data_IF_319784315845
#
_entry.id   IF_319784315845
#
_cell.length_a   1.000
_cell.length_b   1.000
_cell.length_c   1.000
_cell.angle_alpha   90.00
_cell.angle_beta   90.00
_cell.angle_gamma   90.00
#
_symmetry.space_group_name_H-M   'P 1'
#
loop_
_entity.id
_entity.type
_entity.pdbx_description
1 polymer ?
#
# COMPACT_ATOMS: atom_id res chain seq x y z
N UNK A 1 -13.13 -5.78 3.08
CA UNK A 1 -12.87 -4.14 2.13
C UNK A 1 -14.08 -3.65 2.95
N UNK A 2 -13.47 -2.74 3.94
CA UNK A 2 -14.51 -2.02 4.52
C UNK A 2 -13.94 -0.88 3.74
N UNK A 3 -14.98 -0.11 2.70
CA UNK A 3 -15.73 1.22 1.99
C UNK A 3 -16.04 1.93 2.84
N UNK A 4 -15.59 2.99 3.58
CA UNK A 4 -16.51 4.34 4.29
C UNK A 4 -16.28 5.25 3.07
N UNK A 5 -17.49 5.95 2.80
CA UNK A 5 -17.94 6.59 1.74
C UNK A 5 -18.25 7.87 3.05
N UNK A 6 -17.51 9.10 2.89
CA UNK A 6 -17.82 10.55 3.31
C UNK A 6 -17.92 11.47 2.25
N UNK A 7 -19.41 11.28 2.09
CA UNK A 7 -20.36 12.03 0.92
C UNK A 7 -20.09 13.56 1.26
N UNK A 8 -19.37 14.78 0.65
CA UNK A 8 -19.61 15.80 0.54
C UNK A 8 -19.70 16.62 -0.99
N UNK A 9 -20.44 17.55 -0.95
CA UNK A 9 -20.61 17.51 -2.68
C UNK A 9 -19.70 17.84 -3.48
N UNK A 10 -18.55 18.02 -3.23
CA UNK A 10 -17.54 18.46 -4.12
C UNK A 10 -16.65 17.87 -4.32
N UNK A 11 -16.33 16.68 -3.68
CA UNK A 11 -15.04 15.75 -3.50
C UNK A 11 -15.44 14.44 -2.77
N UNK A 12 -15.39 13.62 -3.81
CA UNK A 12 -15.95 11.98 -3.97
C UNK A 12 -14.24 11.11 -3.01
N UNK A 13 -13.84 11.71 -2.00
CA UNK A 13 -12.79 10.48 -1.04
C UNK A 13 -13.19 9.42 -1.13
N UNK A 14 -12.54 8.36 -1.55
CA UNK A 14 -13.23 6.68 -1.24
C UNK A 14 -11.39 6.69 -0.66
N UNK A 15 -11.73 6.21 0.69
CA UNK A 15 -10.20 5.78 1.31
C UNK A 15 -10.50 4.07 1.72
N UNK A 16 -9.34 3.32 0.63
CA UNK A 16 -9.68 2.04 1.17
C UNK A 16 -8.17 2.08 2.00
N UNK A 17 -8.34 1.32 3.37
CA UNK A 17 -7.33 0.42 4.18
C UNK A 17 -6.62 -0.54 3.26
N UNK A 18 -5.53 -0.99 2.72
CA UNK A 18 -5.00 -2.04 2.65
C UNK A 18 -5.14 -3.67 3.66
N UNK A 19 -6.17 -3.72 3.85
CA UNK A 19 -6.36 -5.02 4.67
C UNK A 19 -5.49 -6.06 4.31
N UNK A 20 -4.31 -6.82 4.79
CA UNK A 20 -4.11 -7.67 4.39
C UNK A 20 -5.16 -8.79 4.70
N UNK A 21 -5.93 -9.25 3.86
CA UNK A 21 -6.55 -10.03 4.46
C UNK A 21 -5.85 -11.69 4.81
N UNK A 22 -5.80 -11.42 6.15
CA UNK A 22 -5.17 -12.89 6.92
C UNK A 22 -6.14 -13.62 6.24
N UNK A 23 -5.54 -15.05 5.89
CA UNK A 23 -5.86 -16.32 5.85
C UNK A 23 -6.20 -17.11 6.87
N UNK A 24 -7.77 -16.79 6.68
CA UNK A 24 -8.58 -17.58 8.05
C UNK A 24 -7.85 -18.56 8.69
N UNK A 25 -7.50 -18.46 10.20
CA UNK A 25 -6.67 -19.43 10.60
C UNK A 25 -7.28 -20.47 10.65
N UNK A 26 -7.08 -21.43 9.43
CA UNK A 26 -7.10 -23.15 9.60
C UNK A 26 -5.80 -22.90 10.68
N UNK A 27 -5.86 -24.01 11.45
CA UNK A 27 -4.50 -24.60 12.05
C UNK A 27 -3.90 -24.78 10.75
N UNK A 28 -3.26 -24.22 10.10
CA UNK A 28 -2.24 -25.22 9.04
C UNK A 28 -1.59 -25.95 10.10
N UNK A 29 -2.08 -27.10 10.30
CA UNK A 29 -1.34 -28.43 11.03
C UNK A 29 -0.23 -28.10 10.57
N UNK A 30 0.54 -27.70 10.66
CA UNK A 30 1.90 -27.89 10.26
C UNK A 30 2.38 -28.97 9.08
N UNK A 31 2.19 -28.03 7.96
CA UNK A 31 2.10 -28.48 6.52
C UNK A 31 3.55 -29.20 6.85
N UNK A 32 3.92 -30.18 7.53
CA UNK A 32 5.37 -30.86 7.47
C UNK A 32 5.91 -30.62 6.38
N UNK A 33 6.54 -29.83 5.93
CA UNK A 33 7.53 -29.60 4.56
C UNK A 33 8.61 -30.88 5.11
N UNK A 34 8.12 -31.99 5.31
CA UNK A 34 8.88 -33.36 5.93
C UNK A 34 9.17 -34.02 4.25
N UNK A 35 8.58 -33.86 3.26
CA UNK A 35 9.50 -33.91 2.21
C UNK A 35 10.94 -33.61 2.01
N UNK A 36 11.48 -35.05 1.45
CA UNK A 36 13.39 -34.40 1.72
C UNK A 36 13.43 -33.76 0.24
N UNK A 37 13.87 -33.17 0.70
CA UNK A 37 14.35 -31.64 -0.38
C UNK A 37 14.85 -32.58 -1.70
N UNK A 38 16.06 -33.43 -1.65
CA UNK A 38 16.73 -34.16 -2.90
C UNK A 38 17.01 -35.65 -1.94
N UNK A 39 16.45 -36.56 -2.42
CA UNK A 39 17.19 -37.97 -2.00
C UNK A 39 18.34 -38.15 -1.93
N UNK A 40 19.56 -37.68 -2.62
CA UNK A 40 20.25 -37.46 -3.58
C UNK A 40 21.19 -36.60 -2.49
N UNK A 41 20.91 -35.47 -1.92
CA UNK A 41 21.58 -34.73 -1.12
C UNK A 41 21.53 -35.59 0.03
N UNK A 42 23.13 -35.14 1.03
CA UNK A 42 23.25 -35.40 2.31
C UNK A 42 22.38 -34.85 3.43
N UNK A 43 21.90 -33.92 2.78
CA UNK A 43 20.72 -33.09 3.56
C UNK A 43 19.63 -33.91 4.02
N UNK A 44 18.90 -34.49 3.38
CA UNK A 44 18.01 -35.63 3.16
C UNK A 44 16.60 -35.23 4.62
N UNK A 45 17.29 -34.92 5.61
CA UNK A 45 16.85 -34.59 7.23
C UNK A 45 16.53 -33.84 7.30
N UNK A 46 17.00 -32.35 6.55
CA UNK A 46 16.63 -30.86 6.75
C UNK A 46 15.12 -30.47 7.06
N UNK A 47 15.32 -29.88 7.98
CA UNK A 47 13.74 -29.36 8.27
C UNK A 47 13.50 -27.84 8.48
N UNK A 48 13.02 -27.39 7.30
CA UNK A 48 12.82 -25.46 7.56
C UNK A 48 12.56 -25.53 8.81
N UNK A 49 13.07 -24.03 8.91
CA UNK A 49 12.67 -23.12 10.41
C UNK A 49 11.21 -23.01 9.88
N UNK A 50 10.40 -22.79 11.38
CA UNK A 50 9.26 -22.46 11.17
C UNK A 50 8.74 -21.33 11.45
N UNK A 51 7.69 -20.54 11.45
CA UNK A 51 7.48 -19.46 11.43
C UNK A 51 7.74 -18.53 12.76
N UNK A 52 7.21 -20.01 13.70
CA UNK A 52 7.26 -20.23 15.60
C UNK A 52 8.99 -18.60 15.48
N UNK A 53 9.83 -19.29 14.57
CA UNK A 53 10.75 -18.87 15.25
C UNK A 53 11.39 -16.79 14.94
N UNK A 54 10.53 -16.27 13.96
CA UNK A 54 10.04 -15.10 13.81
C UNK A 54 9.64 -14.37 14.77
N UNK A 55 10.20 -12.86 14.93
CA UNK A 55 9.52 -12.24 16.10
C UNK A 55 8.12 -12.05 15.93
N UNK A 56 6.71 -12.24 16.39
CA UNK A 56 6.01 -11.57 16.23
C UNK A 56 5.74 -9.62 16.53
N UNK A 57 5.35 -9.38 16.44
CA UNK A 57 4.55 -7.91 16.14
C UNK A 57 3.23 -7.63 16.69
N UNK A 58 3.23 -7.49 18.23
CA UNK A 58 1.96 -7.26 18.95
C UNK A 58 0.95 -6.36 18.53
N UNK A 59 1.63 -5.37 17.46
CA UNK A 59 0.33 -4.13 16.41
C UNK A 59 0.18 -4.48 15.48
N UNK A 60 0.22 -5.98 14.88
CA UNK A 60 -0.94 -6.50 14.01
C UNK A 60 -0.48 -6.57 12.47
N UNK A 61 0.32 -5.55 12.01
CA UNK A 61 0.33 -4.68 10.71
C UNK A 61 -1.11 -3.83 10.04
N UNK A 62 -1.94 -3.23 11.34
CA UNK A 62 -3.04 -2.45 11.09
C UNK A 62 -1.87 -1.12 10.74
N UNK A 63 -2.61 -0.39 9.72
CA UNK A 63 -1.96 1.09 9.50
C UNK A 63 -2.49 1.36 10.29
N UNK A 64 -1.92 2.46 11.35
CA UNK A 64 -3.03 3.39 11.72
C UNK A 64 -3.58 4.84 10.93
N UNK A 65 -4.62 4.35 10.55
CA UNK A 65 -5.65 5.24 10.03
C UNK A 65 -6.03 6.72 10.64
N UNK A 66 -4.96 7.81 10.33
CA UNK A 66 -5.03 9.18 10.72
C UNK A 66 -6.34 9.57 9.76
N UNK A 67 -7.31 9.46 9.93
CA UNK A 67 -8.82 10.23 8.86
C UNK A 67 -8.21 11.68 8.65
N UNK A 68 -8.12 12.00 9.44
CA UNK A 68 -7.50 13.96 9.86
C UNK A 68 -6.40 14.06 8.82
N UNK A 69 -5.18 13.47 9.02
CA UNK A 69 -4.27 13.56 7.78
C UNK A 69 -4.35 13.30 6.54
N UNK A 70 -5.41 12.19 6.28
CA UNK A 70 -5.72 12.13 5.09
C UNK A 70 -6.41 12.51 4.38
N UNK A 71 -7.53 13.60 5.11
CA UNK A 71 -8.09 14.48 4.36
C UNK A 71 -7.29 15.88 4.20
N UNK A 72 -6.48 16.78 5.67
CA UNK A 72 -5.70 17.29 5.24
C UNK A 72 -4.82 17.40 3.43
N UNK A 73 -4.28 16.05 3.32
CA UNK A 73 -3.38 16.07 2.45
C UNK A 73 -4.62 15.92 1.46
N UNK A 74 -5.54 15.23 1.09
CA UNK A 74 -6.25 15.30 0.03
C UNK A 74 -6.90 16.63 -0.51
N UNK A 75 -7.31 17.42 0.56
CA UNK A 75 -7.54 19.02 0.40
C UNK A 75 -6.51 19.80 -0.17
N UNK A 76 -5.07 19.50 -0.16
CA UNK A 76 -3.72 20.03 -0.30
C UNK A 76 -3.45 19.82 -1.20
N UNK A 77 -3.50 18.48 -2.10
CA UNK A 77 -3.02 18.37 -3.44
C UNK A 77 -4.24 18.48 -3.69
N UNK A 78 -5.62 18.60 -4.04
CA UNK A 78 -6.33 18.93 -5.16
C UNK A 78 -6.44 20.43 -4.92
N UNK A 79 -5.59 21.14 -3.96
CA UNK A 79 -5.58 22.99 -4.10
C UNK A 79 -4.48 23.08 -4.90
N UNK A 80 -3.31 22.24 -4.60
CA UNK A 80 -2.32 22.51 -5.06
C UNK A 80 -2.83 22.17 -6.87
N UNK A 81 -3.06 21.00 -7.37
CA UNK A 81 -3.14 20.64 -8.51
C UNK A 81 -4.47 21.62 -9.02
N UNK A 82 -5.24 22.75 -8.50
CA UNK A 82 -6.51 23.05 -8.93
C UNK A 82 -5.84 24.65 -9.44
N UNK A 83 -4.59 24.88 -8.54
CA UNK A 83 -4.21 26.53 -8.68
C UNK A 83 -3.00 26.67 -10.17
N UNK A 84 -3.01 25.31 -10.40
CA UNK A 84 -2.00 24.77 -11.86
C UNK A 84 -3.10 24.95 -12.97
N UNK A 85 -3.91 25.03 -12.88
CA UNK A 85 -5.49 25.00 -13.53
C UNK A 85 -5.56 22.95 -14.21
N UNK A 86 -4.94 22.29 -13.12
CA UNK A 86 -5.26 21.12 -13.16
C UNK A 86 -7.07 20.22 -12.49
N UNK A 87 -7.76 19.83 -13.06
CA UNK A 87 -8.72 19.48 -12.68
C UNK A 87 -9.20 18.24 -12.10
N UNK A 88 -9.27 17.79 -11.36
CA UNK A 88 -9.33 16.64 -10.93
C UNK A 88 -10.94 15.67 -11.15
N UNK A 89 -11.21 14.50 -11.47
CA UNK A 89 -12.43 13.58 -11.42
C UNK A 89 -12.80 13.42 -10.49
N UNK A 90 -11.83 12.39 -9.71
CA UNK A 90 -11.81 11.81 -8.44
C UNK A 90 -10.41 11.69 -8.03
N UNK A 91 -10.41 11.39 -6.81
CA UNK A 91 -9.07 11.14 -5.62
C UNK A 91 -9.37 9.86 -4.99
N UNK A 92 -9.14 8.99 -4.79
CA UNK A 92 -8.95 7.47 -4.05
C UNK A 92 -7.72 7.84 -3.06
N UNK A 93 -7.63 7.56 -1.49
CA UNK A 93 -6.31 7.31 -0.95
C UNK A 93 -6.74 6.08 -0.13
N UNK A 94 -5.47 5.11 -0.19
CA UNK A 94 -5.00 3.66 -0.38
C UNK A 94 -3.96 3.85 0.79
N UNK A 95 -4.60 3.44 2.26
CA UNK A 95 -3.34 4.02 3.56
C UNK A 95 -2.66 2.69 3.29
N UNK A 96 -1.01 2.54 3.13
CA UNK A 96 -0.17 1.77 3.72
C UNK A 96 0.21 1.75 4.91
N UNK A 97 1.38 0.96 5.46
CA UNK A 97 2.16 0.77 6.40
C UNK A 97 2.99 2.37 6.75
N UNK A 98 3.99 2.50 5.43
CA UNK A 98 4.91 3.37 5.35
C UNK A 98 4.26 4.89 4.49
N UNK A 99 3.53 4.57 3.64
CA UNK A 99 3.05 5.54 2.71
C UNK A 99 1.38 5.26 2.59
N UNK A 100 1.03 6.22 2.07
CA UNK A 100 -0.21 6.50 1.53
C UNK A 100 -0.41 7.05 0.18
N UNK A 101 -0.96 6.19 -0.20
CA UNK A 101 -0.97 6.20 -2.37
C UNK A 101 -2.42 7.00 -2.71
N UNK A 102 -2.32 8.30 -2.98
CA UNK A 102 -3.58 8.76 -3.67
C UNK A 102 -3.47 9.01 -5.01
N UNK A 103 -4.56 7.90 -5.27
CA UNK A 103 -5.18 7.73 -7.16
C UNK A 103 -5.69 8.77 -7.66
N UNK A 104 -5.41 9.51 -8.34
CA UNK A 104 -6.14 11.23 -9.29
C UNK A 104 -6.35 10.77 -10.47
N UNK A 105 -7.67 10.52 -10.83
CA UNK A 105 -7.98 10.47 -12.43
C UNK A 105 -8.33 11.95 -12.45
N UNK A 106 -7.75 12.39 -13.49
CA UNK A 106 -7.36 14.41 -14.24
C UNK A 106 -8.83 14.14 -15.27
N UNK A 107 -9.21 15.13 -15.14
CA UNK A 107 -10.08 15.25 -16.14
C UNK A 107 -9.06 15.46 -17.53
N UNK A 108 -10.17 15.26 -18.37
CA UNK A 108 -9.59 15.08 -20.07
C UNK A 108 -8.59 16.45 -20.51
N UNK A 109 -7.57 16.20 -21.74
CA UNK A 109 -7.12 16.83 -21.68
C UNK A 109 -6.17 17.23 -21.23
N UNK A 110 -5.33 16.52 -20.12
CA UNK A 110 -4.50 17.03 -18.85
C UNK A 110 -3.34 16.65 -19.39
N UNK A 111 -2.30 17.21 -19.57
CA UNK A 111 -1.09 16.17 -19.82
C UNK A 111 -0.45 15.61 -18.74
N UNK A 112 0.42 14.54 -18.48
CA UNK A 112 0.87 13.68 -17.80
C UNK A 112 1.96 14.76 -16.74
N UNK A 113 2.39 14.96 -17.79
CA UNK A 113 4.01 15.71 -17.70
C UNK A 113 4.13 16.72 -16.67
N UNK A 114 2.99 17.79 -17.15
CA UNK A 114 2.57 18.86 -16.61
C UNK A 114 2.28 18.31 -14.80
N UNK A 115 1.69 17.15 -14.34
CA UNK A 115 1.06 16.47 -13.15
C UNK A 115 2.67 16.30 -12.77
N UNK A 116 3.20 15.80 -13.34
CA UNK A 116 4.89 15.12 -12.57
C UNK A 116 5.82 16.08 -12.47
N UNK A 117 5.92 17.48 -13.18
CA UNK A 117 6.70 18.50 -13.17
C UNK A 117 5.79 19.01 -11.53
N UNK A 118 5.53 18.85 -11.04
CA UNK A 118 4.46 19.55 -9.78
C UNK A 118 5.01 18.47 -8.25
N UNK A 119 5.72 17.39 -8.27
CA UNK A 119 5.54 16.62 -7.49
C UNK A 119 6.36 17.51 -6.11
N UNK A 120 7.89 18.51 -6.52
CA UNK A 120 8.39 19.53 -5.25
C UNK A 120 7.59 20.19 -4.69
N UNK A 121 6.35 20.86 -5.31
CA UNK A 121 5.23 21.85 -4.99
C UNK A 121 4.69 21.09 -3.83
N UNK A 122 3.97 20.29 -4.24
CA UNK A 122 3.09 19.13 -3.47
C UNK A 122 3.98 18.89 -2.36
N UNK A 123 4.93 18.28 -2.47
CA UNK A 123 6.11 17.60 -1.04
C UNK A 123 5.77 18.99 -0.25
N UNK A 124 5.62 20.41 -0.55
CA UNK A 124 6.58 21.34 0.05
C UNK A 124 4.97 21.55 0.81
N UNK A 125 3.69 21.37 -0.02
CA UNK A 125 2.96 21.84 0.63
C UNK A 125 2.02 21.13 1.59
N UNK A 126 2.43 19.31 1.76
CA UNK A 126 1.99 18.64 2.53
C UNK A 126 3.54 18.58 3.68
N UNK A 127 3.96 19.33 3.80
CA UNK A 127 5.49 19.51 4.83
C UNK A 127 5.68 17.96 4.18
N UNK A 128 6.04 17.31 3.30
CA UNK A 128 6.59 16.01 3.37
C UNK A 128 7.93 16.13 3.24
N UNK A 129 8.36 14.90 3.72
CA UNK A 129 9.99 14.72 3.43
C UNK A 129 10.32 14.66 1.92
N UNK A 130 9.41 14.06 1.12
CA UNK A 130 9.27 14.16 -0.33
C UNK A 130 7.82 13.30 -0.92
N UNK A 131 7.82 13.36 -1.40
CA UNK A 131 6.37 12.96 -2.26
C UNK A 131 7.22 11.97 -3.55
N UNK A 132 6.30 11.46 -4.20
CA UNK A 132 6.69 10.45 -5.48
C UNK A 132 5.23 10.20 -6.39
N UNK A 133 5.14 10.42 -7.79
CA UNK A 133 4.42 10.76 -8.63
C UNK A 133 4.65 9.49 -9.60
N UNK A 134 3.81 8.39 -9.62
CA UNK A 134 3.89 7.32 -10.21
C UNK A 134 2.74 7.74 -11.41
N UNK A 135 3.38 7.94 -12.57
CA UNK A 135 1.98 8.78 -13.76
C UNK A 135 2.45 7.98 -15.30
N UNK A 136 1.68 7.12 -16.07
CA UNK A 136 0.69 6.42 -14.90
C UNK A 136 0.53 5.28 -14.69
N UNK A 137 -0.23 5.16 -13.73
CA UNK A 137 -0.34 3.35 -12.76
C UNK A 137 -0.72 2.82 -13.80
N UNK A 138 0.22 1.67 -13.79
CA UNK A 138 0.26 0.69 -14.75
C UNK A 138 -0.76 -0.03 -14.65
N UNK A 139 -1.56 -0.29 -15.75
CA UNK A 139 -3.19 -0.84 -15.70
C UNK A 139 -3.98 -0.10 -15.64
N UNK A 140 -4.18 1.38 -14.70
CA UNK A 140 -5.21 1.95 -14.42
C UNK A 140 -4.99 3.53 -15.08
N UNK A 141 -6.15 4.08 -16.17
CA UNK A 141 -5.02 4.96 -16.54
C UNK A 141 -5.50 6.43 -15.36
N UNK A 142 -4.71 5.87 -14.40
CA UNK A 142 -4.65 6.85 -13.57
C UNK A 142 -3.68 7.28 -12.54
N UNK A 143 -3.26 8.41 -11.70
CA UNK A 143 -2.02 8.73 -11.65
C UNK A 143 -1.63 8.96 -10.01
N UNK A 144 -1.07 7.85 -9.68
CA UNK A 144 -0.71 7.87 -7.95
C UNK A 144 0.58 8.99 -7.75
N UNK A 145 -0.26 9.52 -6.61
CA UNK A 145 0.78 10.22 -5.49
C UNK A 145 1.10 9.17 -4.20
N UNK A 146 2.13 9.03 -4.16
CA UNK A 146 3.21 9.02 -2.69
C UNK A 146 3.68 9.54 -1.88
N UNK A 147 2.67 9.57 -0.77
CA UNK A 147 3.07 10.59 0.27
C UNK A 147 3.40 9.20 2.08
N UNK A 148 4.63 10.24 2.10
CA UNK A 148 4.98 9.39 3.49
C UNK A 148 4.17 9.91 4.17
N UNK A 149 3.70 8.60 5.28
CA UNK A 149 2.86 8.48 6.45
C UNK A 149 3.90 9.37 7.76
N UNK A 150 3.49 10.22 8.53
CA UNK A 150 3.70 10.51 9.82
C UNK A 150 4.09 9.76 10.59
N UNK A 151 3.47 8.80 10.90
CA UNK A 151 3.46 7.66 11.39
C UNK A 151 3.75 6.38 11.02
N UNK A 152 4.90 6.04 10.63
CA UNK A 152 5.12 5.04 9.96
C UNK A 152 5.40 3.14 10.53
N UNK A 153 4.52 2.35 10.81
CA UNK A 153 4.69 1.58 11.01
C UNK A 153 5.68 0.38 10.51
N UNK A 154 6.20 -0.42 11.11
CA UNK A 154 7.05 -1.47 11.04
C UNK A 154 6.06 -3.26 10.31
N UNK A 155 6.19 -3.32 9.44
CA UNK A 155 5.52 -4.66 9.05
C UNK A 155 6.80 -5.87 9.11
N UNK A 156 5.90 -6.93 10.29
CA UNK A 156 7.11 -8.03 10.17
C UNK A 156 7.01 -8.67 9.71
N UNK A 157 8.23 -9.53 8.99
CA UNK A 157 8.39 -10.84 8.24
C UNK A 157 7.75 -11.81 8.38
N UNK A 158 6.89 -12.32 9.61
CA UNK A 158 5.83 -13.00 9.58
C UNK A 158 4.87 -13.15 9.14
N UNK A 159 3.90 -11.50 8.73
CA UNK A 159 2.76 -10.50 8.50
C UNK A 159 2.90 -11.53 6.89
N UNK A 160 4.18 -10.98 6.12
CA UNK A 160 4.74 -11.10 4.80
C UNK A 160 4.43 -12.35 4.67
N UNK A 161 4.94 -13.17 5.61
CA UNK A 161 5.24 -14.67 4.96
C UNK A 161 3.63 -15.27 5.26
N UNK A 162 3.17 -15.08 6.48
CA UNK A 162 1.83 -15.13 6.79
C UNK A 162 0.66 -14.92 5.58
N UNK A 163 0.92 -13.38 4.46
CA UNK A 163 -0.39 -13.40 3.63
C UNK A 163 -0.79 -14.31 2.63
N UNK A 164 -1.56 -14.41 2.51
CA UNK A 164 -2.45 -15.39 1.51
C UNK A 164 -1.24 -15.15 0.29
N UNK A 165 -1.45 -13.65 -0.64
CA UNK A 165 -0.82 -13.18 -1.52
C UNK A 165 1.27 -13.88 -1.67
N UNK A 166 1.39 -14.17 -0.08
CA UNK A 166 2.82 -15.32 -0.53
C UNK A 166 2.44 -16.44 -0.17
N UNK A 167 1.60 -16.80 0.21
CA UNK A 167 1.19 -18.20 0.29
C UNK A 167 0.79 -18.75 -1.14
N UNK A 168 0.28 -17.73 -1.54
CA UNK A 168 -0.68 -18.21 -3.04
C UNK A 168 0.02 -17.91 -4.28
N UNK A 169 1.22 -17.61 -4.01
CA UNK A 169 2.45 -17.03 -5.29
C UNK A 169 2.96 -18.39 -5.96
N UNK A 170 3.59 -17.88 -7.21
CA UNK A 170 4.06 -19.17 -7.81
C UNK A 170 5.33 -18.49 -8.02
N UNK A 171 5.68 -18.00 -7.67
CA UNK A 171 7.45 -17.16 -8.20
C UNK A 171 8.28 -17.72 -7.21
N UNK A 172 9.35 -18.30 -7.54
CA UNK A 172 10.56 -18.80 -6.32
C UNK A 172 10.53 -17.61 -5.90
N UNK A 173 10.93 -16.53 -5.99
CA UNK A 173 10.81 -15.35 -4.66
C UNK A 173 10.23 -14.26 -4.71
N UNK A 174 8.80 -14.86 -3.76
CA UNK A 174 7.70 -13.79 -3.78
C UNK A 174 7.45 -12.59 -2.85
N UNK A 175 8.48 -11.73 -3.06
CA UNK A 175 8.91 -10.98 -2.27
C UNK A 175 8.74 -9.41 -2.76
#
# INVERSE_FOLDING_TARGET
TASQTVSNPTDRLTVEVGKEEKASGQNVASTTFDTPINPLEPFTRYKRPGLDLLKRDDNEGKPYVDMEEIKTHNEEIVRVLKSFGIEIREIKATVGPTITLYEITPAEGIRITKIRSLEDDIALRLSALGVRIIAPIPGKGTIGIEVPNKKRHNVSMESILNSKKFQETKFDLPI
#
